data_IF_061115776394
#
_entry.id   IF_061115776394
#
_cell.length_a   1.000
_cell.length_b   1.000
_cell.length_c   1.000
_cell.angle_alpha   90.00
_cell.angle_beta   90.00
_cell.angle_gamma   90.00
#
_symmetry.space_group_name_H-M   'P 1'
#
loop_
_entity.id
_entity.type
_entity.pdbx_description
1 polymer ?
#
# COMPACT_ATOMS: atom_id res chain seq x y z
N UNK A 1 -14.08 -14.51 -14.07
CA UNK A 1 -12.49 -14.27 -13.21
C UNK A 1 -13.01 -12.60 -12.95
N UNK A 2 -12.95 -11.71 -12.09
CA UNK A 2 -13.14 -10.26 -12.34
C UNK A 2 -11.67 -9.67 -12.49
N UNK A 3 -11.26 -9.57 -13.53
CA UNK A 3 -10.26 -8.72 -14.31
C UNK A 3 -9.28 -8.42 -13.77
N UNK A 4 -8.56 -9.64 -12.49
CA UNK A 4 -7.14 -8.87 -11.90
C UNK A 4 -7.56 -7.94 -10.87
N UNK A 5 -8.59 -7.79 -10.34
CA UNK A 5 -8.95 -6.57 -9.58
C UNK A 5 -8.40 -7.10 -7.92
N UNK A 6 -7.44 -6.42 -7.30
CA UNK A 6 -6.62 -7.18 -6.14
C UNK A 6 -6.86 -5.84 -4.89
N UNK A 7 -7.40 -4.94 -4.75
CA UNK A 7 -7.40 -4.00 -4.58
C UNK A 7 -8.35 -2.55 -4.61
N UNK A 8 -8.55 -1.64 -3.81
CA UNK A 8 -9.20 0.06 -4.00
C UNK A 8 -7.74 0.81 -3.01
N UNK A 9 -7.80 1.99 -3.83
CA UNK A 9 -7.21 3.18 -3.39
C UNK A 9 -7.59 4.11 -3.47
N UNK A 10 -7.66 4.92 -2.27
CA UNK A 10 -7.76 5.89 -1.69
C UNK A 10 -7.02 6.76 -1.60
N UNK A 11 -7.17 8.61 -2.02
CA UNK A 11 -6.21 9.51 -1.80
C UNK A 11 -6.55 10.57 -0.88
N UNK A 12 -7.03 10.53 0.17
CA UNK A 12 -7.94 11.31 1.02
C UNK A 12 -7.21 13.04 1.22
N UNK A 13 -6.16 12.92 1.24
CA UNK A 13 -4.90 14.30 1.37
C UNK A 13 -5.41 14.99 -0.50
N UNK A 14 -5.26 13.98 -1.26
CA UNK A 14 -5.38 14.84 -2.84
C UNK A 14 -6.70 15.34 -3.32
N UNK A 15 -8.11 14.77 -2.41
CA UNK A 15 -9.08 14.91 -2.78
C UNK A 15 -9.97 15.25 -1.75
N UNK A 16 -9.51 16.05 -0.35
CA UNK A 16 -10.03 16.08 0.55
C UNK A 16 -10.97 15.92 1.59
N UNK A 17 -11.12 14.59 1.38
CA UNK A 17 -12.00 13.98 2.07
C UNK A 17 -11.31 12.76 3.39
N UNK A 18 -12.44 13.04 4.14
CA UNK A 18 -11.58 12.20 5.35
C UNK A 18 -11.76 10.66 5.11
N UNK A 19 -11.14 9.51 5.45
CA UNK A 19 -11.58 8.06 5.84
C UNK A 19 -12.31 7.83 6.23
N UNK A 20 -12.62 8.69 7.87
CA UNK A 20 -14.04 8.55 8.49
C UNK A 20 -15.30 9.15 7.95
N UNK A 21 -15.15 9.54 6.75
CA UNK A 21 -16.53 9.90 5.90
C UNK A 21 -17.60 9.01 5.56
N UNK A 22 -18.76 8.50 6.20
CA UNK A 22 -19.65 7.83 6.07
C UNK A 22 -19.90 6.93 4.77
N UNK A 23 -19.99 7.54 3.54
CA UNK A 23 -20.32 7.09 2.49
C UNK A 23 -18.75 6.38 2.19
N UNK A 24 -17.87 6.13 2.48
CA UNK A 24 -16.81 4.65 2.28
C UNK A 24 -17.32 4.12 3.21
N UNK A 25 -18.20 3.58 4.16
CA UNK A 25 -18.62 2.40 4.53
C UNK A 25 -18.66 1.46 3.65
N UNK A 26 -19.64 1.49 2.25
CA UNK A 26 -19.75 0.68 1.39
C UNK A 26 -18.43 0.32 0.56
N UNK A 27 -17.66 1.10 0.77
CA UNK A 27 -15.96 0.97 0.04
C UNK A 27 -15.38 -0.28 1.07
N UNK A 28 -15.57 0.31 2.57
CA UNK A 28 -14.86 -0.51 3.36
C UNK A 28 -15.42 -2.18 3.40
N UNK A 29 -16.89 -2.39 3.47
CA UNK A 29 -17.77 -3.61 3.44
C UNK A 29 -17.00 -4.20 1.64
N UNK A 30 -16.85 -3.74 1.06
CA UNK A 30 -16.57 -3.99 -0.42
C UNK A 30 -15.73 -5.15 -0.03
N UNK A 31 -14.34 -3.99 0.06
CA UNK A 31 -13.02 -4.69 0.65
C UNK A 31 -12.86 -5.87 1.55
N UNK A 32 -13.44 -5.36 2.52
CA UNK A 32 -13.90 -6.66 3.83
C UNK A 32 -14.55 -8.19 3.00
N UNK A 33 -15.94 -7.74 2.15
CA UNK A 33 -16.47 -8.99 1.55
C UNK A 33 -15.88 -9.54 0.88
N UNK A 34 -14.93 -8.93 0.09
CA UNK A 34 -13.73 -9.38 -1.36
C UNK A 34 -12.51 -9.76 -1.26
N UNK A 35 -11.95 -9.46 -0.28
CA UNK A 35 -10.93 -9.84 0.87
C UNK A 35 -9.93 -9.01 -0.02
N UNK A 36 -9.98 -7.84 -0.60
CA UNK A 36 -9.14 -6.53 -1.09
C UNK A 36 -8.19 -6.21 -0.08
N UNK A 37 -7.22 -5.81 -0.90
CA UNK A 37 -6.39 -4.61 -0.58
C UNK A 37 -6.95 -2.92 -0.11
N UNK A 38 -6.72 -2.34 0.72
CA UNK A 38 -7.09 -0.99 0.84
C UNK A 38 -5.48 -0.21 0.89
N UNK A 39 -5.29 0.52 -0.32
CA UNK A 39 -4.10 0.99 -1.01
C UNK A 39 -4.73 2.55 -0.27
N UNK A 40 -3.63 3.06 0.73
CA UNK A 40 -4.13 4.74 0.69
C UNK A 40 -2.87 5.49 0.17
N UNK A 41 -2.79 6.61 0.14
CA UNK A 41 -1.67 7.54 -0.37
C UNK A 41 -1.81 8.86 1.07
N UNK A 42 -0.98 8.52 1.58
CA UNK A 42 -0.40 9.85 2.51
C UNK A 42 -0.99 10.36 3.50
N UNK A 43 -2.02 8.90 4.33
CA UNK A 43 -3.69 9.25 5.36
C UNK A 43 -2.76 9.99 6.55
N UNK A 44 -3.71 10.45 7.21
CA UNK A 44 -3.38 11.07 8.66
C UNK A 44 -3.59 9.80 9.72
N UNK A 45 -2.46 9.84 10.51
CA UNK A 45 -2.58 8.54 11.55
C UNK A 45 -3.54 8.33 12.28
N UNK A 46 -3.93 9.77 12.80
CA UNK A 46 -5.59 9.18 13.27
C UNK A 46 -6.38 8.68 12.62
N UNK A 47 -6.74 9.30 11.57
CA UNK A 47 -7.66 8.05 10.33
C UNK A 47 -6.97 6.79 10.63
N UNK A 48 -5.60 6.76 10.12
CA UNK A 48 -5.26 5.43 10.10
C UNK A 48 -5.21 4.49 11.01
N UNK A 49 -5.51 4.91 11.92
CA UNK A 49 -5.61 4.25 14.06
C UNK A 49 -7.11 3.64 13.39
N UNK A 50 -7.74 5.07 13.37
CA UNK A 50 -9.59 4.49 13.18
C UNK A 50 -9.51 3.07 12.51
N UNK A 51 -9.32 3.66 11.14
CA UNK A 51 -9.49 2.30 10.28
C UNK A 51 -9.27 1.29 10.75
N UNK A 52 -7.58 1.01 11.18
CA UNK A 52 -7.01 -0.50 11.42
C UNK A 52 -7.68 -0.76 12.88
N UNK A 53 -8.58 -0.25 13.60
CA UNK A 53 -9.09 -0.48 15.02
C UNK A 53 -10.24 -1.45 14.50
N UNK A 54 -11.10 -0.62 13.41
CA UNK A 54 -12.39 -1.01 12.76
C UNK A 54 -12.19 -2.12 12.00
N UNK A 55 -11.69 -2.28 11.32
CA UNK A 55 -11.20 -3.00 9.81
C UNK A 55 -9.79 -4.12 9.92
N UNK A 56 -10.26 -5.67 9.58
CA UNK A 56 -9.08 -6.37 8.86
C UNK A 56 -8.34 -6.31 8.22
N UNK A 57 -8.45 -5.76 7.38
CA UNK A 57 -8.17 -5.91 5.59
C UNK A 57 -6.66 -5.74 5.86
N UNK A 58 -5.83 -6.18 4.80
CA UNK A 58 -4.97 -5.48 4.73
C UNK A 58 -4.18 -3.68 4.06
N UNK A 59 -3.30 -3.34 4.34
CA UNK A 59 -3.62 -2.02 4.25
C UNK A 59 -2.23 -1.53 3.66
N UNK A 60 -2.31 -0.74 2.31
CA UNK A 60 -0.38 -0.66 1.85
C UNK A 60 -0.48 0.40 1.46
N UNK A 61 0.32 1.32 2.13
CA UNK A 61 0.19 3.03 2.44
C UNK A 61 1.43 3.26 1.29
N UNK A 62 0.92 4.69 0.59
CA UNK A 62 1.97 4.89 -0.23
C UNK A 62 2.43 6.48 0.04
N UNK A 63 3.80 6.86 0.18
CA UNK A 63 4.19 7.83 0.77
C UNK A 63 3.78 8.17 2.04
N UNK A 64 3.64 6.92 3.27
CA UNK A 64 3.39 7.58 4.64
C UNK A 64 4.94 7.86 5.31
N UNK A 65 5.23 8.59 6.10
CA UNK A 65 5.75 8.88 6.79
C UNK A 65 5.61 7.88 8.50
N UNK A 66 4.14 7.57 8.57
CA UNK A 66 4.54 7.43 9.93
C UNK A 66 4.79 5.70 10.04
N UNK A 67 5.21 5.21 10.64
CA UNK A 67 5.71 3.73 11.63
C UNK A 67 4.19 3.49 12.48
N UNK A 68 3.53 2.54 11.40
CA UNK A 68 2.64 1.77 12.03
C UNK A 68 3.01 0.15 12.77
N UNK A 69 2.97 -0.04 13.81
CA UNK A 69 3.20 -1.27 14.45
C UNK A 69 1.84 -2.28 14.29
N UNK A 70 1.80 -2.68 13.38
CA UNK A 70 0.17 -3.52 12.64
C UNK A 70 0.81 -4.51 11.49
N UNK A 71 0.80 -6.00 11.68
CA UNK A 71 1.33 -6.55 10.56
C UNK A 71 0.53 -6.72 9.18
N UNK A 72 -0.89 -5.95 9.35
CA UNK A 72 -1.30 -5.88 8.31
C UNK A 72 -0.75 -4.49 7.61
N UNK A 73 -0.33 -3.88 8.03
CA UNK A 73 0.16 -2.46 7.02
C UNK A 73 1.58 -2.74 6.57
N UNK A 74 1.12 -2.52 5.39
CA UNK A 74 2.84 -2.23 4.52
C UNK A 74 2.72 -1.05 3.70
N UNK A 75 4.37 -0.57 3.10
CA UNK A 75 4.60 0.90 3.00
C UNK A 75 4.94 0.20 1.10
N UNK A 76 4.84 1.40 0.38
CA UNK A 76 5.26 0.79 -0.83
C UNK A 76 7.00 1.95 -0.88
N UNK A 77 7.58 1.91 -0.86
CA UNK A 77 9.33 2.22 -0.95
C UNK A 77 9.92 2.27 -2.35
N UNK A 78 10.28 3.52 -2.74
CA UNK A 78 10.46 4.03 -4.02
C UNK A 78 12.08 3.93 -4.37
N UNK A 79 12.97 4.77 -5.10
CA UNK A 79 13.77 4.89 -5.40
C UNK A 79 14.68 5.98 -3.95
N UNK A 80 13.50 6.81 -3.72
CA UNK A 80 13.83 8.20 -2.68
C UNK A 80 13.24 7.55 -1.41
N UNK A 81 12.33 6.54 -1.03
CA UNK A 81 11.96 6.54 0.44
C UNK A 81 12.75 5.69 1.25
N UNK A 82 12.92 6.24 2.28
CA UNK A 82 13.42 5.49 3.91
C UNK A 82 13.04 3.95 3.46
N UNK A 83 13.46 3.06 3.93
CA UNK A 83 12.86 1.87 4.25
C UNK A 83 12.24 2.05 5.71
N UNK A 84 11.34 1.70 5.89
CA UNK A 84 10.99 1.85 7.40
C UNK A 84 10.94 -0.03 8.31
N UNK A 85 10.32 -0.84 7.19
CA UNK A 85 10.46 -1.91 7.99
C UNK A 85 10.79 -3.01 6.31
N UNK A 86 11.58 -3.47 6.43
CA UNK A 86 12.52 -4.33 5.40
C UNK A 86 11.35 -5.51 5.00
N UNK A 87 10.50 -6.26 6.39
CA UNK A 87 9.81 -7.33 6.33
C UNK A 87 8.15 -6.84 5.59
N UNK A 88 7.97 -5.40 5.82
CA UNK A 88 6.57 -5.21 5.03
C UNK A 88 6.73 -3.79 4.14
N UNK A 89 7.99 -3.98 3.79
CA UNK A 89 8.30 -3.16 2.65
C UNK A 89 8.24 -3.54 1.40
N UNK A 90 7.26 -2.56 0.20
CA UNK A 90 7.51 -3.26 -1.15
C UNK A 90 7.76 -2.20 -2.07
N UNK A 91 8.74 -2.69 -3.07
CA UNK A 91 9.44 -1.62 -4.00
C UNK A 91 8.17 -1.42 -4.98
N UNK A 92 7.77 0.19 -5.23
CA UNK A 92 6.90 0.76 -5.96
C UNK A 92 7.55 1.45 -7.25
N UNK A 93 7.43 1.62 -8.18
CA UNK A 93 8.22 2.42 -9.22
C UNK A 93 7.86 3.47 -9.23
N UNK A 94 6.51 4.25 -8.61
CA UNK A 94 5.63 5.72 -9.17
C UNK A 94 5.92 5.97 -10.47
N UNK A 95 6.47 4.85 -11.48
CA UNK A 95 6.16 5.35 -12.91
C UNK A 95 4.99 5.61 -13.52
N UNK A 96 4.38 6.54 -14.39
CA UNK A 96 5.63 7.30 -14.91
C UNK A 96 6.02 8.87 -14.25
N UNK A 97 5.48 9.30 -13.17
CA UNK A 97 5.67 10.49 -11.77
C UNK A 97 7.54 10.29 -11.69
N UNK A 98 7.91 11.40 -11.58
CA UNK A 98 8.89 11.59 -12.22
C UNK A 98 10.33 11.86 -13.13
N UNK A 99 9.46 11.53 -14.50
CA UNK A 99 9.90 11.36 -15.60
C UNK A 99 11.36 9.96 -15.84
N UNK A 100 10.46 9.20 -14.51
CA UNK A 100 11.35 7.79 -14.76
C UNK A 100 10.34 7.14 -15.15
N UNK A 101 11.04 5.94 -15.86
CA UNK A 101 10.22 4.67 -16.36
C UNK A 101 10.66 3.55 -15.37
N UNK A 102 9.91 2.56 -15.61
CA UNK A 102 10.23 1.34 -14.32
C UNK A 102 11.13 0.76 -14.18
N UNK A 103 12.24 0.95 -15.54
CA UNK A 103 13.39 0.07 -15.33
C UNK A 103 14.42 1.01 -14.68
N UNK A 104 14.24 2.40 -15.14
CA UNK A 104 15.29 3.48 -14.48
C UNK A 104 14.67 3.36 -12.96
N UNK A 105 13.68 3.59 -12.55
CA UNK A 105 13.48 3.78 -10.83
C UNK A 105 13.73 2.15 -10.45
N UNK A 106 13.70 1.06 -11.16
CA UNK A 106 14.19 -0.33 -10.26
C UNK A 106 15.94 -0.09 -10.01
N UNK A 107 16.52 0.45 -11.33
CA UNK A 107 18.01 1.14 -11.25
C UNK A 107 18.61 1.38 -10.30
N UNK A 108 17.23 2.63 -9.94
CA UNK A 108 17.75 3.50 -8.80
C UNK A 108 17.32 3.45 -7.63
N UNK A 109 16.67 2.62 -7.72
CA UNK A 109 16.20 2.23 -5.83
C UNK A 109 16.84 0.32 -6.02
N UNK A 110 17.64 -0.04 -6.61
CA UNK A 110 18.66 -1.11 -6.31
C UNK A 110 20.25 0.01 -5.66
N UNK A 111 20.58 0.57 -6.88
CA UNK A 111 21.59 1.80 -6.55
C UNK A 111 21.55 2.42 -5.04
N UNK A 112 20.42 2.84 -4.66
CA UNK A 112 20.63 3.64 -3.49
C UNK A 112 19.89 2.84 -2.29
N UNK A 113 19.51 1.39 -2.51
CA UNK A 113 19.15 0.80 -1.17
C UNK A 113 19.55 -0.62 -1.32
N UNK A 114 20.36 -0.61 -2.26
CA UNK A 114 21.15 -2.25 -2.24
C UNK A 114 19.70 -3.22 -2.56
N UNK A 115 19.76 -4.51 -3.50
CA UNK A 115 18.82 -5.17 -3.52
C UNK A 115 18.41 -6.03 -2.21
N UNK A 116 17.43 -6.22 -2.22
CA UNK A 116 16.87 -6.72 -0.95
C UNK A 116 15.63 -7.28 -1.86
N UNK A 117 15.73 -8.68 -2.04
CA UNK A 117 14.96 -9.47 -2.45
C UNK A 117 13.32 -9.56 -1.38
N UNK A 118 13.26 -9.35 -0.30
CA UNK A 118 12.00 -9.45 0.57
C UNK A 118 11.41 -7.86 0.04
N UNK A 119 12.12 -7.16 -0.07
CA UNK A 119 11.24 -5.48 -0.41
C UNK A 119 11.40 -5.37 -1.99
N UNK A 120 11.90 -5.99 -2.35
CA UNK A 120 11.62 -6.31 -4.53
C UNK A 120 10.73 -6.64 -4.61
N UNK A 121 10.75 -7.81 -4.21
CA UNK A 121 9.69 -9.43 -4.17
C UNK A 121 8.38 -9.74 -3.80
N UNK A 122 9.26 -10.42 -2.41
CA UNK A 122 8.71 -11.73 -1.80
C UNK A 122 7.62 -10.66 -1.24
N UNK A 123 7.88 -9.62 -0.48
CA UNK A 123 6.53 -8.99 0.76
C UNK A 123 5.20 -8.78 -0.57
N UNK A 124 5.50 -8.34 -1.77
CA UNK A 124 4.33 -8.20 -2.56
C UNK A 124 3.50 -9.24 -2.79
N UNK A 125 4.27 -10.54 -3.09
CA UNK A 125 4.00 -11.46 -3.66
C UNK A 125 2.87 -12.04 -2.46
N UNK A 126 3.32 -12.19 -1.71
CA UNK A 126 3.10 -12.87 -0.54
C UNK A 126 1.41 -11.93 -0.23
N UNK A 127 1.71 -11.03 -0.31
CA UNK A 127 0.36 -10.24 -0.15
C UNK A 127 -1.14 -10.58 -0.69
N UNK A 128 -0.34 -10.74 -2.44
CA UNK A 128 -1.09 -10.75 -3.75
C UNK A 128 -1.76 -12.32 -3.42
N UNK A 129 -0.57 -13.13 -2.58
CA UNK A 129 -1.22 -14.61 -3.02
C UNK A 129 -2.08 -14.77 -1.78
N UNK A 130 -1.72 -13.90 -0.29
CA UNK A 130 -3.18 -13.82 0.78
C UNK A 130 -4.40 -13.42 0.05
N UNK A 131 -4.91 -12.30 -0.82
CA UNK A 131 -5.44 -11.81 -1.79
C UNK A 131 -6.42 -12.48 -2.79
N UNK A 132 -5.80 -13.21 -3.49
CA UNK A 132 -6.14 -14.64 -4.15
C UNK A 132 -6.34 -15.71 -3.82
N UNK A 133 -6.38 -15.82 -2.74
CA UNK A 133 -6.61 -17.11 -1.72
C UNK A 133 -7.70 -17.03 -1.28
N UNK A 134 -8.41 -15.42 -1.02
CA UNK A 134 -10.16 -15.15 -0.60
C UNK A 134 -10.66 -14.75 -1.81
N UNK A 135 -10.51 -14.70 -2.75
CA UNK A 135 -10.94 -14.78 -3.95
C UNK A 135 -11.78 -15.79 -4.81
#
# INVERSE_FOLDING_TARGET
MDRGIIGVVLSPKHHNFSLRHSSLNFVYELIDRKGLILVLYDPSLDELKWLLDKYTFPVVLINSEHVVNNERVYYVVNHSSTIIDPRRSIYGSDAPYNSLNLIQSAKLFIKNHGYDKDVAYKNATELLNKVNANL
#
